data_IF_400229981508
#
_entry.id   IF_400229981508
#
_cell.length_a   1.000
_cell.length_b   1.000
_cell.length_c   1.000
_cell.angle_alpha   90.00
_cell.angle_beta   90.00
_cell.angle_gamma   90.00
#
_symmetry.space_group_name_H-M   'P 1'
#
loop_
_entity.id
_entity.type
_entity.pdbx_description
1 polymer ?
#
# COMPACT_ATOMS: atom_id res chain seq x y z
N UNK A 1 -7.20 -6.46 -9.61
CA UNK A 1 -8.02 -5.85 -8.33
C UNK A 1 -8.60 -6.47 -7.18
N UNK A 2 -9.73 -7.91 -8.03
CA UNK A 2 -10.31 -8.53 -6.56
C UNK A 2 -9.45 -9.59 -6.16
N UNK A 3 -8.39 -9.90 -6.64
CA UNK A 3 -7.46 -11.24 -6.16
C UNK A 3 -6.59 -10.53 -5.25
N UNK A 4 -5.85 -9.01 -5.22
CA UNK A 4 -5.00 -8.37 -3.99
C UNK A 4 -6.65 -8.29 -3.06
N UNK A 5 -7.17 -7.45 -2.78
CA UNK A 5 -8.45 -7.33 -2.33
C UNK A 5 -8.86 -8.25 -1.18
N UNK A 6 -8.96 -9.53 -1.82
CA UNK A 6 -9.44 -10.66 -0.93
C UNK A 6 -7.83 -11.09 -0.16
N UNK A 7 -7.02 -11.21 -0.12
CA UNK A 7 -5.77 -11.91 0.19
C UNK A 7 -5.72 -10.54 1.03
N UNK A 8 -5.38 -9.37 0.63
CA UNK A 8 -5.83 -8.80 1.99
C UNK A 8 -6.68 -8.25 3.18
N UNK A 9 -8.30 -8.91 2.67
CA UNK A 9 -8.76 -9.39 3.65
C UNK A 9 -8.50 -10.34 4.25
N UNK A 10 -8.23 -11.85 4.01
CA UNK A 10 -8.55 -12.87 4.60
C UNK A 10 -7.02 -12.94 4.72
N UNK A 11 -5.77 -12.16 4.90
CA UNK A 11 -4.56 -12.10 5.71
C UNK A 11 -4.40 -11.11 6.68
N UNK A 12 -5.26 -10.37 6.57
CA UNK A 12 -4.92 -8.67 7.41
C UNK A 12 -6.58 -7.84 7.30
N UNK A 13 -7.93 -8.77 8.04
CA UNK A 13 -9.04 -8.08 8.00
C UNK A 13 -9.03 -6.89 8.26
N UNK A 14 -8.44 -6.17 9.73
CA UNK A 14 -8.61 -5.31 10.16
C UNK A 14 -7.81 -4.20 9.36
N UNK A 15 -6.78 -4.31 8.69
CA UNK A 15 -6.29 -3.39 7.23
C UNK A 15 -7.56 -3.40 6.39
N UNK A 16 -7.76 -4.48 5.91
CA UNK A 16 -9.02 -4.15 4.95
C UNK A 16 -9.86 -3.72 5.37
N UNK A 17 -10.63 -3.49 6.23
CA UNK A 17 -11.94 -2.84 6.73
C UNK A 17 -11.25 -1.12 6.84
N UNK A 18 -9.98 -1.24 7.71
CA UNK A 18 -9.56 0.05 7.32
C UNK A 18 -9.59 0.95 5.61
N UNK A 19 -8.89 -0.02 4.73
CA UNK A 19 -8.40 0.30 3.51
C UNK A 19 -10.33 0.92 3.08
N UNK A 20 -10.91 -0.41 2.85
CA UNK A 20 -12.05 -0.38 2.64
C UNK A 20 -13.21 1.29 2.98
N UNK A 21 -13.07 0.93 4.59
CA UNK A 21 -13.71 2.40 4.82
C UNK A 21 -13.32 4.03 4.34
N UNK A 22 -12.16 4.11 4.62
CA UNK A 22 -11.27 4.70 3.84
C UNK A 22 -11.78 5.25 3.05
N UNK A 23 -11.74 4.07 1.80
CA UNK A 23 -11.99 4.81 -0.08
C UNK A 23 -13.66 4.71 0.10
N UNK A 24 -14.52 4.25 1.12
CA UNK A 24 -15.28 4.82 1.24
C UNK A 24 -16.29 6.00 1.34
N UNK A 25 -15.45 6.52 2.32
CA UNK A 25 -15.68 7.79 2.90
C UNK A 25 -15.21 8.73 2.65
N UNK A 26 -14.08 8.79 1.58
CA UNK A 26 -14.21 9.31 0.22
C UNK A 26 -14.81 9.61 -0.62
N UNK A 27 -14.82 8.57 -1.62
CA UNK A 27 -16.16 8.28 -2.46
C UNK A 27 -17.42 8.69 -2.30
N UNK A 28 -17.36 7.65 -1.50
CA UNK A 28 -19.34 7.77 -1.17
C UNK A 28 -20.07 8.81 -0.05
N UNK A 29 -18.86 9.74 0.53
CA UNK A 29 -19.59 10.27 1.55
C UNK A 29 -18.98 12.24 1.22
N UNK A 30 -17.47 12.30 0.94
CA UNK A 30 -17.46 13.41 0.64
C UNK A 30 -17.36 13.98 -0.35
N UNK A 31 -17.31 13.03 -2.01
CA UNK A 31 -17.22 13.51 -3.47
C UNK A 31 -17.63 12.01 -4.13
N UNK A 32 -18.74 12.00 -4.19
CA UNK A 32 -19.25 11.17 -5.28
C UNK A 32 -19.25 11.26 -6.46
N UNK A 33 -18.77 12.57 -7.14
CA UNK A 33 -17.96 12.99 -8.51
C UNK A 33 -16.81 11.89 -8.78
N UNK A 34 -15.90 11.30 -7.88
CA UNK A 34 -14.56 10.43 -7.71
C UNK A 34 -15.01 9.40 -8.01
N UNK A 35 -14.56 8.74 -9.48
CA UNK A 35 -15.04 7.31 -9.47
C UNK A 35 -13.78 6.08 -8.62
N UNK A 36 -14.13 5.19 -7.96
CA UNK A 36 -12.99 4.77 -7.81
C UNK A 36 -12.21 3.94 -9.02
N UNK A 37 -10.93 3.87 -8.82
CA UNK A 37 -9.93 2.83 -9.90
C UNK A 37 -10.57 1.18 -10.09
N UNK A 38 -11.07 1.03 -9.14
CA UNK A 38 -11.53 -0.37 -9.31
C UNK A 38 -12.80 -0.89 -8.60
N UNK A 39 -13.61 -1.44 -9.33
CA UNK A 39 -14.52 -1.88 -8.52
C UNK A 39 -14.71 -3.24 -8.19
N UNK A 40 -14.94 -3.14 -6.57
CA UNK A 40 -14.88 -3.94 -5.57
C UNK A 40 -13.58 -4.55 -5.01
N UNK A 41 -12.63 -3.09 -4.56
CA UNK A 41 -11.35 -3.57 -4.25
C UNK A 41 -11.32 -2.33 -3.27
N UNK A 42 -10.53 -2.82 -1.84
CA UNK A 42 -10.28 -1.20 -1.36
C UNK A 42 -9.05 -0.14 -1.28
N UNK A 43 -8.49 -1.24 -2.13
CA UNK A 43 -7.53 -0.14 -2.84
C UNK A 43 -7.57 0.79 -3.88
N UNK A 44 -7.22 2.15 -3.28
CA UNK A 44 -7.77 3.41 -4.47
C UNK A 44 -6.72 3.35 -5.27
N UNK A 45 -5.53 3.33 -5.17
CA UNK A 45 -4.45 3.39 -5.92
C UNK A 45 -3.46 2.46 -6.65
N UNK A 46 -2.91 2.53 -7.58
CA UNK A 46 -2.50 1.46 -8.64
C UNK A 46 -2.03 1.70 -9.37
N UNK A 47 -0.02 1.01 -9.54
CA UNK A 47 0.81 1.54 -10.30
C UNK A 47 1.39 0.04 -11.32
N UNK A 48 1.22 0.26 -12.24
CA UNK A 48 1.61 -1.41 -13.42
C UNK A 48 3.02 -0.82 -14.31
N UNK A 49 3.43 -2.07 -13.56
CA UNK A 49 5.00 -2.00 -14.06
C UNK A 49 5.33 -3.08 -15.06
N UNK A 50 5.29 -2.86 -16.28
CA UNK A 50 5.18 -3.60 -17.61
C UNK A 50 6.66 -4.31 -17.97
N UNK A 51 6.43 -5.19 -19.12
CA UNK A 51 7.21 -5.74 -19.95
C UNK A 51 8.64 -6.18 -18.87
N UNK A 52 9.72 -5.42 -18.48
CA UNK A 52 11.01 -5.91 -18.13
C UNK A 52 11.64 -4.81 -16.80
N UNK A 53 10.36 -4.36 -16.18
CA UNK A 53 10.75 -3.34 -15.03
C UNK A 53 11.22 -3.72 -14.11
N UNK A 54 12.28 -3.29 -13.60
CA UNK A 54 13.19 -3.71 -12.12
C UNK A 54 13.76 -2.29 -11.67
N UNK A 55 14.19 -2.82 -10.26
CA UNK A 55 14.05 -1.58 -9.40
C UNK A 55 15.31 -1.73 -8.69
N UNK A 56 15.88 -0.04 -8.15
CA UNK A 56 16.81 -0.22 -7.10
C UNK A 56 16.26 0.01 -6.08
N UNK A 57 16.81 -0.56 -4.76
CA UNK A 57 16.65 -0.44 -3.48
C UNK A 57 16.19 0.53 -3.21
N UNK A 58 14.58 0.68 -2.64
CA UNK A 58 13.67 1.85 -2.58
C UNK A 58 12.97 1.36 -1.28
N UNK A 59 11.95 2.75 -0.63
CA UNK A 59 11.32 2.30 -0.21
C UNK A 59 10.23 3.04 -0.62
N UNK A 60 8.49 2.83 -0.39
CA UNK A 60 7.35 3.71 -0.93
C UNK A 60 7.18 4.27 0.22
N UNK A 61 7.92 5.58 0.45
CA UNK A 61 7.62 6.10 1.55
C UNK A 61 6.56 7.04 1.83
N UNK A 62 5.66 7.02 0.41
CA UNK A 62 4.69 8.12 0.34
C UNK A 62 3.35 7.26 0.25
N UNK A 63 3.32 5.90 0.91
CA UNK A 63 2.31 4.94 1.03
C UNK A 63 1.93 4.78 2.52
N UNK A 64 0.82 4.86 2.93
CA UNK A 64 0.23 4.74 4.37
C UNK A 64 1.19 3.41 4.75
N UNK A 65 1.97 3.74 6.26
CA UNK A 65 3.15 3.48 6.69
C UNK A 65 3.35 1.85 7.14
N UNK A 66 1.61 1.52 7.68
CA UNK A 66 1.89 0.15 8.30
C UNK A 66 0.86 -0.72 7.19
N UNK A 67 0.34 -0.35 6.19
CA UNK A 67 -0.42 -0.83 4.94
C UNK A 67 0.17 -2.08 4.85
N UNK A 68 -0.09 -3.13 4.26
CA UNK A 68 -0.04 -4.32 3.55
C UNK A 68 -0.37 -3.47 1.93
N UNK A 69 0.50 -3.32 1.69
CA UNK A 69 0.53 -2.78 -0.33
C UNK A 69 0.64 -4.54 -0.87
N UNK A 70 -0.22 -4.31 -1.58
CA UNK A 70 -0.31 -5.65 -2.28
C UNK A 70 0.26 -5.67 -3.92
N UNK A 71 1.19 -6.54 -4.19
CA UNK A 71 1.83 -6.82 -5.45
C UNK A 71 1.36 -8.23 -6.12
N UNK A 72 0.78 -8.17 -7.64
CA UNK A 72 0.70 -9.32 -7.90
C UNK A 72 1.23 -9.31 -9.07
N UNK A 73 1.94 -10.64 -9.52
CA UNK A 73 2.40 -10.57 -10.61
C UNK A 73 2.10 -11.19 -11.48
N UNK A 74 2.28 -11.34 -12.83
CA UNK A 74 1.79 -11.55 -14.11
C UNK A 74 3.28 -11.83 -15.03
N UNK A 75 2.66 -12.65 -16.61
CA UNK A 75 3.70 -12.86 -17.63
C UNK A 75 4.36 -14.07 -17.52
N UNK A 76 5.11 -14.22 -18.78
CA UNK A 76 5.65 -15.23 -18.61
C UNK A 76 7.12 -15.16 -18.36
N UNK A 77 7.83 -15.92 -17.64
CA UNK A 77 9.60 -15.56 -17.33
C UNK A 77 9.21 -16.76 -15.84
N UNK A 78 10.75 -17.44 -15.87
CA UNK A 78 11.30 -18.26 -15.19
C UNK A 78 11.80 -17.39 -13.62
N UNK A 79 10.50 -17.46 -12.86
CA UNK A 79 10.59 -16.49 -11.46
C UNK A 79 11.94 -17.67 -10.22
N UNK A 80 12.39 -19.01 -10.67
CA UNK A 80 13.37 -19.54 -10.20
C UNK A 80 14.52 -19.11 -10.01
N UNK A 81 14.77 -18.07 -11.37
CA UNK A 81 15.90 -17.80 -11.79
C UNK A 81 16.10 -16.22 -11.66
N UNK A 82 14.97 -15.82 -12.27
CA UNK A 82 14.95 -14.35 -12.06
C UNK A 82 13.52 -13.51 -11.76
N UNK A 83 13.74 -11.70 -11.71
CA UNK A 83 12.30 -11.44 -11.38
C UNK A 83 12.07 -11.95 -9.97
N UNK A 84 12.68 -11.92 -8.99
CA UNK A 84 13.02 -11.64 -7.36
C UNK A 84 12.82 -10.83 -6.68
N UNK A 85 11.61 -10.86 -5.65
CA UNK A 85 11.65 -9.76 -4.71
C UNK A 85 12.23 -9.71 -3.94
N UNK A 86 13.30 -8.47 -3.18
CA UNK A 86 14.67 -8.54 -2.32
C UNK A 86 13.95 -7.78 -1.22
N UNK A 87 13.93 -7.96 0.23
CA UNK A 87 13.31 -7.05 1.19
C UNK A 87 14.76 -7.32 2.10
N UNK A 88 14.97 -6.16 2.05
CA UNK A 88 16.90 -5.90 2.32
C UNK A 88 16.93 -5.79 3.73
N UNK A 89 16.19 -4.91 4.61
CA UNK A 89 16.15 -5.07 6.34
C UNK A 89 16.31 -6.80 6.71
N UNK A 90 15.40 -7.80 6.08
CA UNK A 90 15.37 -9.09 6.50
C UNK A 90 16.13 -10.00 5.65
N UNK A 91 17.31 -9.54 5.10
CA UNK A 91 18.26 -10.30 4.58
C UNK A 91 17.54 -11.56 3.77
N UNK A 92 16.10 -11.17 3.19
CA UNK A 92 15.91 -11.85 2.50
C UNK A 92 15.50 -12.03 0.89
N UNK A 93 15.53 -13.00 -0.02
CA UNK A 93 14.52 -13.14 -1.45
C UNK A 93 14.12 -14.02 -1.78
N UNK A 94 12.86 -13.39 -2.75
CA UNK A 94 11.74 -14.46 -2.53
C UNK A 94 11.28 -14.68 -4.29
N UNK A 95 11.54 -16.31 -4.58
CA UNK A 95 10.53 -16.24 -5.72
C UNK A 95 9.31 -15.69 -5.74
N UNK A 96 8.88 -15.20 -6.99
CA UNK A 96 7.92 -14.22 -7.66
C UNK A 96 6.83 -14.73 -8.51
N UNK A 97 6.53 -16.24 -8.17
CA UNK A 97 5.82 -17.20 -9.41
C UNK A 97 4.55 -15.74 -10.05
N UNK A 98 4.70 -15.80 -11.27
CA UNK A 98 3.40 -15.63 -12.02
C UNK A 98 2.32 -16.05 -11.54
N UNK A 99 1.01 -15.27 -11.61
CA UNK A 99 -0.48 -15.76 -10.64
C UNK A 99 -0.68 -15.55 -9.59
N UNK A 100 0.82 -15.02 -8.67
CA UNK A 100 0.67 -15.05 -7.29
C UNK A 100 0.41 -13.94 -6.94
N UNK A 101 0.25 -13.27 -5.64
CA UNK A 101 0.22 -12.22 -5.19
C UNK A 101 1.43 -12.05 -3.60
N UNK A 102 2.24 -10.69 -3.68
CA UNK A 102 2.72 -10.29 -2.32
C UNK A 102 1.97 -9.49 -1.37
N UNK A 103 2.34 -9.10 0.03
CA UNK A 103 1.90 -8.57 0.45
C UNK A 103 2.98 -7.98 1.74
N UNK A 104 3.13 -6.83 1.62
CA UNK A 104 4.84 -5.99 2.30
C UNK A 104 4.51 -4.54 2.93
N UNK A 105 4.57 -4.32 3.68
CA UNK A 105 4.90 -2.75 4.01
C UNK A 105 5.60 -1.98 3.49
N UNK A 106 5.59 -1.71 2.42
CA UNK A 106 6.40 -1.24 1.62
C UNK A 106 6.87 -0.15 1.81
N UNK A 107 6.12 0.87 2.79
CA UNK A 107 6.66 2.28 3.38
C UNK A 107 7.99 1.93 4.31
N UNK A 108 8.07 0.71 5.10
CA UNK A 108 8.89 0.38 5.93
C UNK A 108 9.92 -0.58 6.00
N UNK A 109 9.85 -1.52 4.82
CA UNK A 109 10.60 -2.18 4.21
C UNK A 109 11.34 -1.76 3.24
N UNK A 110 12.33 -1.64 2.79
CA UNK A 110 13.62 -1.54 1.99
C UNK A 110 13.29 -2.52 1.41
N UNK A 111 13.21 -2.63 -0.30
CA UNK A 111 12.68 -3.42 -1.34
C UNK A 111 13.19 -3.08 -2.46
N UNK A 112 13.52 -4.31 -3.45
CA UNK A 112 13.51 -4.24 -4.94
C UNK A 112 13.33 -5.45 -5.76
N UNK A 113 13.06 -5.40 -7.03
CA UNK A 113 13.20 -6.76 -7.35
C UNK A 113 14.37 -6.79 -8.66
N UNK A 114 14.70 -7.94 -9.16
CA UNK A 114 15.70 -7.91 -9.78
C UNK A 114 15.31 -8.38 -11.07
N UNK A 115 15.96 -7.99 -12.29
CA UNK A 115 15.88 -8.05 -13.88
C UNK A 115 15.36 -9.46 -13.75
N UNK A 116 14.39 -9.57 -15.37
CA UNK A 116 14.57 -10.54 -15.67
C UNK A 116 15.07 -10.84 -17.31
N UNK A 117 15.52 -11.67 -17.74
CA UNK A 117 16.19 -12.32 -19.00
C UNK A 117 15.14 -11.70 -20.41
N UNK A 118 16.01 -11.11 -21.08
CA UNK A 118 15.11 -9.87 -21.94
C UNK A 118 14.58 -10.71 -23.02
N UNK A 119 14.10 -12.32 -23.18
CA UNK A 119 12.74 -12.54 -23.95
C UNK A 119 11.82 -12.87 -23.19
N UNK A 120 11.78 -12.59 -21.64
CA UNK A 120 11.19 -13.06 -20.87
C UNK A 120 10.06 -11.32 -20.35
N UNK A 121 8.59 -12.04 -20.31
CA UNK A 121 7.93 -10.69 -19.90
C UNK A 121 7.23 -11.34 -18.71
N UNK A 122 7.45 -9.88 -17.43
CA UNK A 122 6.69 -9.93 -16.25
C UNK A 122 6.05 -8.50 -16.26
N UNK A 123 4.84 -8.42 -15.75
CA UNK A 123 4.00 -7.56 -15.57
C UNK A 123 3.80 -7.21 -13.92
N UNK A 124 3.80 -6.38 -13.23
CA UNK A 124 3.02 -6.27 -11.77
C UNK A 124 2.27 -4.91 -11.62
N UNK A 125 1.14 -5.72 -11.12
CA UNK A 125 0.43 -4.17 -10.48
C UNK A 125 0.55 -4.45 -9.05
N UNK A 126 0.71 -3.13 -8.79
CA UNK A 126 1.23 -2.85 -6.92
C UNK A 126 0.17 -1.80 -7.05
N UNK A 127 -0.74 -1.90 -5.50
CA UNK A 127 -2.10 -1.42 -4.92
C UNK A 127 -1.25 -1.21 -3.54
N UNK A 128 -2.24 -0.04 -3.87
CA UNK A 128 -1.67 0.99 -2.36
C UNK A 128 -2.38 2.07 -1.88
N UNK A 129 -2.41 1.93 -0.50
CA UNK A 129 -3.15 3.62 -0.37
C UNK A 129 -1.73 4.74 -0.04
N UNK A 130 -2.00 5.85 -0.74
CA UNK A 130 -1.22 7.02 -0.43
C UNK A 130 -1.37 7.56 0.87
N UNK A 131 -0.56 7.66 1.19
CA UNK A 131 -0.52 8.18 2.87
C UNK A 131 -0.89 9.63 3.21
N UNK A 132 -0.65 10.45 1.93
CA UNK A 132 -1.11 11.51 1.59
C UNK A 132 -3.59 11.77 1.50
N UNK A 133 -3.24 10.43 1.28
CA UNK A 133 -4.95 10.56 1.09
C UNK A 133 -5.47 10.20 2.49
N UNK A 134 -4.80 9.20 2.96
CA UNK A 134 -5.14 8.84 4.51
C UNK A 134 -5.19 10.42 5.54
N UNK A 135 -4.12 10.88 5.18
CA UNK A 135 -3.89 12.17 6.15
C UNK A 135 -5.07 13.39 6.01
N UNK A 136 -5.11 13.91 4.40
CA UNK A 136 -6.10 14.51 3.78
C UNK A 136 -7.30 14.12 4.68
N UNK A 137 -8.18 12.76 4.65
CA UNK A 137 -9.07 12.47 5.21
C UNK A 137 -8.97 12.85 6.41
N UNK A 138 -8.10 12.06 7.60
CA UNK A 138 -7.66 12.17 8.71
C UNK A 138 -7.88 13.80 9.11
N UNK A 139 -7.70 14.83 8.37
CA UNK A 139 -8.12 16.66 8.49
C UNK A 139 -9.26 16.94 8.60
N UNK A 140 -10.00 15.99 8.28
CA UNK A 140 -11.12 16.96 7.43
C UNK A 140 -11.48 17.11 6.07
N UNK A 141 -11.02 16.02 5.23
CA UNK A 141 -10.36 16.64 3.99
C UNK A 141 -9.37 17.60 3.57
N UNK A 142 -8.77 17.96 4.15
CA UNK A 142 -7.96 19.39 4.08
C UNK A 142 -6.41 19.17 4.11
N UNK A 143 -5.50 19.58 3.24
CA UNK A 143 -3.98 19.52 3.65
C UNK A 143 -3.59 19.87 4.55
N UNK A 144 -2.41 18.47 5.47
CA UNK A 144 -1.82 19.15 6.53
C UNK A 144 -1.62 20.93 6.41
N UNK A 145 -1.15 21.77 5.70
CA UNK A 145 -0.89 22.52 5.39
C UNK A 145 -2.15 23.58 6.28
N UNK A 146 -3.43 23.23 5.37
CA UNK A 146 -4.32 24.14 5.82
C UNK A 146 -5.30 23.56 7.31
N UNK A 147 -4.89 22.45 7.34
CA UNK A 147 -5.09 22.15 8.73
C UNK A 147 -4.30 22.49 9.80
N UNK A 148 -2.95 22.96 9.46
CA UNK A 148 -2.20 23.22 10.60
C UNK A 148 -2.16 24.92 10.65
N UNK A 149 -2.76 25.93 9.27
CA UNK A 149 -2.95 27.43 9.78
C UNK A 149 -4.00 27.55 10.35
N UNK A 150 -5.33 26.33 10.67
CA UNK A 150 -6.64 26.69 11.48
C UNK A 150 -6.85 26.01 12.37
N UNK A 151 -5.91 25.34 13.24
CA UNK A 151 -6.13 24.02 13.96
C UNK A 151 -5.95 25.05 15.26
N UNK A 152 -6.58 24.87 16.34
CA UNK A 152 -6.17 25.25 17.72
C UNK A 152 -5.27 24.56 18.48
N UNK A 153 -4.31 25.53 18.90
CA UNK A 153 -3.27 25.29 19.96
C UNK A 153 -3.54 23.82 20.65
N UNK A 154 -4.21 23.00 21.06
CA UNK A 154 -4.43 22.53 21.96
C UNK A 154 -4.96 20.70 20.71
N UNK A 155 -5.72 21.36 19.29
CA UNK A 155 -6.08 20.30 18.48
C UNK A 155 -4.66 19.95 17.51
N UNK A 156 -3.90 20.89 17.48
CA UNK A 156 -2.35 20.88 17.07
C UNK A 156 -1.34 19.89 17.92
N UNK A 157 -1.84 19.79 19.09
CA UNK A 157 -1.00 19.36 19.66
C UNK A 157 -1.37 17.75 19.57
N UNK A 158 -3.02 17.35 19.95
CA UNK A 158 -2.98 16.10 19.45
C UNK A 158 -2.95 15.55 18.05
N UNK A 159 -2.67 15.95 17.05
CA UNK A 159 -2.72 15.90 16.00
C UNK A 159 -1.06 15.55 15.60
N UNK A 160 -0.10 16.26 15.97
CA UNK A 160 1.32 15.85 16.49
C UNK A 160 1.72 14.45 17.22
N UNK A 161 0.96 14.50 18.10
CA UNK A 161 0.67 13.01 19.32
C UNK A 161 0.34 11.97 18.57
N UNK A 162 -0.97 12.28 17.97
CA UNK A 162 -1.23 11.30 16.87
C UNK A 162 -0.38 10.56 15.91
N UNK A 163 0.16 11.58 15.34
CA UNK A 163 1.52 11.09 14.46
C UNK A 163 2.59 10.77 15.02
N UNK A 164 2.87 10.82 15.85
CA UNK A 164 3.95 10.47 16.78
C UNK A 164 3.96 8.93 16.93
N UNK A 165 2.85 8.74 17.16
CA UNK A 165 2.40 7.51 17.32
C UNK A 165 1.46 6.23 16.53
N UNK A 166 1.43 6.76 15.37
CA UNK A 166 0.81 6.59 14.45
C UNK A 166 1.23 4.55 14.17
N UNK A 167 2.31 4.63 14.40
CA UNK A 167 3.47 3.20 14.17
C UNK A 167 2.37 2.26 15.13
N UNK A 168 1.83 2.40 16.42
CA UNK A 168 1.18 2.13 17.45
C UNK A 168 -0.16 1.24 16.77
N UNK A 169 -0.93 2.31 16.48
CA UNK A 169 -2.07 2.06 15.98
C UNK A 169 -1.81 0.94 14.53
N UNK A 170 -0.63 1.10 13.42
CA UNK A 170 -0.68 0.25 12.68
C UNK A 170 -0.11 -1.07 12.97
N UNK A 171 0.72 -1.24 14.09
CA UNK A 171 0.98 -2.56 14.93
C UNK A 171 -0.07 -3.30 15.11
N UNK A 172 -1.00 -2.33 15.98
CA UNK A 172 -2.20 -2.96 16.75
C UNK A 172 -3.29 -3.36 15.63
N UNK A 173 -3.76 -2.99 14.12
CA UNK A 173 -4.04 -3.69 13.14
C UNK A 173 -3.89 -4.47 12.57
N UNK A 174 -2.00 -4.66 12.45
CA UNK A 174 -1.65 -6.36 12.44
C UNK A 174 -2.04 -7.65 12.86
N UNK A 175 -1.85 -6.80 14.76
CA UNK A 175 -1.90 -8.26 15.46
C UNK A 175 -3.21 -9.06 15.37
N UNK A 176 -3.45 -10.17 15.37
CA UNK A 176 -4.35 -11.14 14.78
C UNK A 176 -4.69 -11.98 16.61
N UNK A 177 -5.65 -11.50 16.54
CA UNK A 177 -6.75 -12.28 18.20
C UNK A 177 -6.50 -13.69 17.57
N UNK A 178 -5.37 -14.47 18.11
CA UNK A 178 -5.25 -15.51 18.50
C UNK A 178 -6.27 -16.40 19.46
#
# INVERSE_FOLDING_TARGET
>A
ATYADRGLRDLFPRLHALALNLDKQIVDVDNPQIERAFKDCCYPACHLNLHNASTLIHTDYWNLVFLMCSIVCMGHFDHTRSGLLITWPLGLAFEFPAGTAMYIPSACVAHSNTPIDPHERRHLMAFFIPAGLARWFHNGFRSDKEFTEHASPGLLKEWKEYRANLWEFGADLLCRDL
#
